data_IF_924762849521
#
_entry.id   IF_924762849521
#
_cell.length_a   1.000
_cell.length_b   1.000
_cell.length_c   1.000
_cell.angle_alpha   90.00
_cell.angle_beta   90.00
_cell.angle_gamma   90.00
#
_symmetry.space_group_name_H-M   'P 1'
#
loop_
_entity.id
_entity.type
_entity.pdbx_description
1 polymer ?
#
# COMPACT_ATOMS: atom_id res chain seq x y z
N UNK A 1 -28.08 -3.11 -7.93
CA UNK A 1 -27.42 -3.55 -7.34
C UNK A 1 -26.51 -2.37 -6.33
N UNK A 2 -27.02 -2.05 -5.04
CA UNK A 2 -26.77 -1.21 -4.12
C UNK A 2 -25.18 -1.48 -3.83
N UNK A 3 -23.91 -0.70 -4.28
CA UNK A 3 -23.25 -1.15 -3.77
C UNK A 3 -23.02 -0.04 -2.54
N UNK A 4 -23.30 -0.86 -1.43
CA UNK A 4 -22.94 0.16 -0.24
C UNK A 4 -21.80 1.08 -0.15
N UNK A 5 -21.58 2.20 -1.12
CA UNK A 5 -20.60 3.29 -0.60
C UNK A 5 -20.76 4.05 1.22
N UNK A 6 -19.95 2.78 1.53
CA UNK A 6 -20.04 2.96 3.61
C UNK A 6 -18.11 3.80 3.54
N UNK A 7 -18.16 3.90 3.92
CA UNK A 7 -16.59 4.57 5.02
C UNK A 7 -15.94 2.85 5.17
N UNK A 8 -14.82 3.46 4.65
CA UNK A 8 -14.66 1.98 4.88
C UNK A 8 -12.79 2.78 5.98
N UNK A 9 -12.84 1.44 6.95
CA UNK A 9 -11.85 1.63 7.70
C UNK A 9 -10.06 1.90 7.30
N UNK A 10 -9.68 3.24 7.53
CA UNK A 10 -8.18 3.78 7.16
C UNK A 10 -7.37 2.56 8.61
N UNK A 11 -7.47 2.31 9.44
CA UNK A 11 -6.43 1.68 10.42
C UNK A 11 -6.39 0.09 9.74
N UNK A 12 -7.35 -0.01 9.06
CA UNK A 12 -7.65 -1.98 8.40
C UNK A 12 -6.59 -1.95 7.11
N UNK A 13 -6.82 -0.80 6.42
CA UNK A 13 -6.23 -0.94 5.30
C UNK A 13 -4.52 -0.22 5.64
N UNK A 14 -4.03 0.00 6.43
CA UNK A 14 -2.43 0.07 7.07
C UNK A 14 -2.42 -0.89 7.53
N UNK A 15 -3.12 -1.74 8.74
CA UNK A 15 -2.53 -3.20 8.84
C UNK A 15 -2.36 -4.12 7.31
N UNK A 16 -3.52 -4.42 6.82
CA UNK A 16 -3.43 -4.70 5.68
C UNK A 16 -1.80 -5.06 4.95
N UNK A 17 -1.52 -3.51 4.47
CA UNK A 17 -0.30 -3.15 4.13
C UNK A 17 0.94 -3.39 4.52
N UNK A 18 1.48 -3.38 6.27
CA UNK A 18 1.95 -4.11 6.90
C UNK A 18 2.27 -5.62 6.54
N UNK A 19 1.26 -6.28 6.74
CA UNK A 19 1.48 -7.93 6.83
C UNK A 19 1.91 -8.12 5.17
N UNK A 20 1.64 -7.58 3.53
CA UNK A 20 1.36 -7.74 2.55
C UNK A 20 1.44 -6.71 1.81
N UNK A 21 2.78 -5.50 1.67
CA UNK A 21 2.34 -4.77 0.87
C UNK A 21 1.53 -4.51 -0.33
N UNK A 22 1.12 -3.07 -0.91
CA UNK A 22 -0.14 -3.28 -1.72
C UNK A 22 -1.25 -3.33 -1.16
N UNK A 23 -1.75 -4.50 -0.44
CA UNK A 23 -3.06 -4.91 0.10
C UNK A 23 -4.18 -3.80 0.25
N UNK A 24 -3.70 -2.81 1.34
CA UNK A 24 -4.22 -1.90 1.63
C UNK A 24 -4.65 -1.19 0.62
N UNK A 25 -4.15 -1.28 -0.76
CA UNK A 25 -4.70 -0.47 -1.73
C UNK A 25 -5.47 -1.13 -3.04
N UNK A 26 -5.75 -2.33 -2.57
CA UNK A 26 -6.38 -3.29 -3.25
C UNK A 26 -7.56 -3.56 -2.88
N UNK A 27 -7.57 -3.13 -1.30
CA UNK A 27 -8.87 -2.97 -0.63
C UNK A 27 -9.68 -1.87 -1.34
N UNK A 28 -9.41 -1.25 -1.32
CA UNK A 28 -9.59 0.76 -1.80
C UNK A 28 -10.17 0.78 -2.72
N UNK A 29 -9.68 -0.27 -3.94
CA UNK A 29 -9.91 -0.10 -5.22
C UNK A 29 -9.21 0.39 -6.05
N UNK A 30 -7.84 0.49 -5.50
CA UNK A 30 -6.17 0.96 -6.03
C UNK A 30 -5.89 -0.18 -6.45
N UNK A 31 -6.55 -0.86 -7.37
CA UNK A 31 -5.68 -2.70 -7.69
C UNK A 31 -4.65 -2.18 -8.06
N UNK A 32 -4.18 -1.37 -8.94
CA UNK A 32 -3.03 -1.49 -9.99
C UNK A 32 -2.06 -0.62 -9.22
N UNK A 33 -2.33 0.05 -8.11
CA UNK A 33 -0.96 0.79 -6.72
C UNK A 33 -0.87 -0.50 -6.20
N UNK A 34 -2.08 -1.36 -5.66
CA UNK A 34 -1.36 -2.17 -5.07
C UNK A 34 -0.52 -3.54 -5.83
N UNK A 35 -0.60 -3.56 -6.83
CA UNK A 35 0.10 -4.42 -7.49
C UNK A 35 1.48 -4.29 -7.90
N UNK A 36 1.67 -3.02 -8.21
CA UNK A 36 3.20 -1.73 -7.75
C UNK A 36 3.81 -2.18 -6.81
N UNK A 37 3.28 -1.87 -5.60
CA UNK A 37 3.87 -1.79 -4.47
C UNK A 37 4.27 -3.14 -4.04
N UNK A 38 3.31 -4.42 -4.62
CA UNK A 38 3.30 -5.43 -4.15
C UNK A 38 4.93 -5.97 -4.81
N UNK A 39 4.96 -6.20 -6.32
CA UNK A 39 5.92 -6.21 -6.86
C UNK A 39 7.50 -5.51 -6.92
N UNK A 40 6.96 -4.24 -6.50
CA UNK A 40 8.75 -3.44 -6.25
C UNK A 40 9.31 -3.80 -5.02
N UNK A 41 8.23 -4.05 -3.56
CA UNK A 41 8.71 -4.65 -2.44
C UNK A 41 9.78 -5.63 -2.56
N UNK A 42 8.64 -6.93 -3.70
CA UNK A 42 9.20 -8.59 -3.66
C UNK A 42 10.17 -8.54 -4.45
N UNK A 43 10.50 -7.70 -5.45
CA UNK A 43 11.42 -7.62 -6.56
C UNK A 43 12.51 -6.88 -5.41
N UNK A 44 12.44 -6.01 -4.96
CA UNK A 44 13.89 -5.25 -3.97
C UNK A 44 14.22 -6.31 -2.69
N UNK A 45 13.23 -6.46 -2.26
CA UNK A 45 13.56 -7.89 -1.60
C UNK A 45 14.45 -9.08 -1.88
N UNK A 46 14.16 -9.49 -2.63
CA UNK A 46 14.81 -10.58 -3.64
C UNK A 46 15.71 -10.13 -4.10
N UNK A 47 16.09 -9.04 -4.48
CA UNK A 47 17.36 -8.25 -4.93
C UNK A 47 18.74 -8.10 -3.81
N UNK A 48 17.57 -7.69 -2.85
CA UNK A 48 18.58 -7.05 -1.19
C UNK A 48 19.15 -8.37 -0.90
N UNK A 49 18.72 -9.36 -0.66
CA UNK A 49 18.49 -11.09 -0.47
C UNK A 49 20.19 -11.80 -0.69
N UNK A 50 20.11 -11.63 -2.66
CA UNK A 50 20.89 -12.28 -2.98
C UNK A 50 22.28 -11.60 -3.34
N UNK A 51 22.16 -10.08 -3.06
CA UNK A 51 23.54 -9.50 -2.76
C UNK A 51 23.91 -8.91 -2.00
N UNK A 52 23.06 -9.43 -0.43
CA UNK A 52 23.58 -9.87 0.74
C UNK A 52 24.97 -10.75 0.65
N UNK A 53 25.14 -11.60 -0.03
CA UNK A 53 26.25 -12.79 -0.38
C UNK A 53 27.15 -12.22 -0.48
N UNK A 54 27.35 -10.98 -0.92
CA UNK A 54 28.40 -9.66 -1.51
C UNK A 54 28.65 -8.62 -0.77
N UNK A 55 28.05 -9.05 0.55
CA UNK A 55 27.91 -7.20 1.13
C UNK A 55 27.08 -5.91 0.78
N UNK A 56 27.07 -6.03 -0.37
CA UNK A 56 26.27 -4.86 -1.21
C UNK A 56 24.77 -5.30 -0.30
N UNK A 57 24.25 -6.15 -0.43
CA UNK A 57 22.70 -6.09 -0.40
C UNK A 57 22.10 -5.43 1.21
N UNK A 58 23.44 -5.21 2.11
CA UNK A 58 22.95 -4.33 3.38
C UNK A 58 22.99 -2.89 2.43
N UNK A 59 23.37 -2.60 1.51
CA UNK A 59 23.25 -1.47 1.41
C UNK A 59 21.31 -1.23 0.79
N UNK A 60 20.76 -2.59 0.46
CA UNK A 60 19.25 -2.12 -0.17
C UNK A 60 18.48 -2.56 0.70
N UNK A 61 18.68 -2.92 2.31
CA UNK A 61 17.71 -3.15 3.26
C UNK A 61 17.08 -2.54 4.13
N UNK A 62 17.72 -0.82 3.65
CA UNK A 62 17.29 0.43 3.99
C UNK A 62 16.40 0.65 3.39
N UNK A 63 16.78 1.04 1.66
CA UNK A 63 15.80 1.24 0.57
C UNK A 63 14.64 0.74 0.84
N UNK A 64 14.93 -0.77 1.01
CA UNK A 64 13.84 -1.37 1.14
C UNK A 64 12.48 -1.14 2.03
N UNK A 65 13.13 -1.03 3.49
CA UNK A 65 12.70 -0.71 4.55
C UNK A 65 12.44 0.63 4.65
N UNK A 66 12.63 1.92 3.84
CA UNK A 66 11.93 3.19 3.36
C UNK A 66 10.64 2.96 2.61
N UNK A 67 10.86 2.20 1.50
CA UNK A 67 9.61 2.39 0.35
C UNK A 67 8.43 1.18 1.25
N UNK A 68 8.64 0.44 2.49
CA UNK A 68 7.60 -0.54 3.25
C UNK A 68 6.66 0.26 3.73
N UNK A 69 7.34 1.84 4.70
CA UNK A 69 6.71 2.56 5.07
C UNK A 69 6.30 3.54 4.20
N UNK A 70 6.91 3.86 3.36
CA UNK A 70 5.50 4.54 2.09
C UNK A 70 4.70 4.38 1.78
N UNK A 71 4.70 2.54 1.70
CA UNK A 71 3.92 1.65 1.49
C UNK A 71 2.17 2.20 2.20
N UNK A 72 2.87 1.49 3.40
CA UNK A 72 1.82 2.53 4.57
C UNK A 72 1.31 3.43 5.25
N UNK A 73 2.13 4.62 4.63
CA UNK A 73 1.64 5.91 4.38
C UNK A 73 0.80 6.54 3.09
N UNK A 74 1.02 5.89 1.96
CA UNK A 74 0.39 5.65 0.80
C UNK A 74 -1.50 4.72 1.13
N UNK A 75 -1.31 3.97 1.40
CA UNK A 75 -2.39 3.00 2.37
C UNK A 75 -3.46 4.08 3.09
N UNK A 76 -2.69 4.79 3.93
CA UNK A 76 -3.54 5.45 4.76
C UNK A 76 -3.84 7.00 3.81
N UNK A 77 -3.45 7.14 2.79
CA UNK A 77 -3.55 8.60 1.87
C UNK A 77 -4.81 7.92 1.14
N UNK A 78 -4.54 6.98 0.15
CA UNK A 78 -5.54 6.38 -0.51
C UNK A 78 -6.77 6.42 0.09
N UNK A 79 -6.90 5.42 1.09
CA UNK A 79 -8.28 5.54 1.99
C UNK A 79 -8.94 6.46 2.35
N UNK A 80 -8.23 7.68 2.74
CA UNK A 80 -7.95 9.09 3.10
C UNK A 80 -8.93 9.87 2.14
N UNK A 81 -8.34 9.27 0.92
CA UNK A 81 -8.94 10.18 -0.59
C UNK A 81 -10.39 9.30 -0.81
N UNK A 82 -10.78 8.24 -1.27
CA UNK A 82 -11.81 7.45 -1.47
C UNK A 82 -12.78 7.65 -0.09
N UNK A 83 -12.77 7.87 0.67
CA UNK A 83 -13.69 8.32 2.13
C UNK A 83 -13.96 9.58 1.83
N UNK A 84 -13.19 11.08 1.66
CA UNK A 84 -13.59 12.04 1.48
C UNK A 84 -14.49 12.24 0.09
N UNK A 85 -13.55 12.12 -1.21
CA UNK A 85 -14.57 11.66 -1.88
C UNK A 85 -15.94 11.20 -2.40
N UNK A 86 -16.35 9.88 -1.03
CA UNK A 86 -17.71 9.76 -1.17
C UNK A 86 -18.31 10.40 0.06
N UNK A 87 -17.87 11.14 0.86
CA UNK A 87 -18.70 12.28 1.65
C UNK A 87 -18.97 13.33 0.62
N UNK A 88 -18.35 13.69 -0.41
CA UNK A 88 -18.28 15.05 -1.46
C UNK A 88 -19.42 14.18 -2.12
N UNK A 89 -19.84 13.11 -2.55
CA UNK A 89 -20.59 12.51 -3.54
C UNK A 89 -21.86 12.79 -2.75
N UNK A 90 -21.95 12.49 -1.42
CA UNK A 90 -23.12 12.06 -0.40
C UNK A 90 -23.94 13.63 -0.27
N UNK A 91 -23.45 14.55 -0.18
CA UNK A 91 -23.30 15.67 -0.03
C UNK A 91 -24.02 16.55 -1.30
N UNK A 92 -24.03 15.94 -2.67
CA UNK A 92 -24.03 16.82 -3.55
C UNK A 92 -25.15 15.98 -4.63
N UNK A 93 -25.59 14.55 -4.07
CA UNK A 93 -26.91 14.68 -4.22
C UNK A 93 -28.55 14.03 -3.21
#
# INVERSE_FOLDING_TARGET
>A
MTYTTQKKSEALAVVLSFFIPGLGQMVTGYFGKGIIFFLVEFVLAVMAFILSFIFIGLLLWPVWFGIWIWNLIDAYLTIKKFNTNLMLKLQND
#
